data_IF_017154218716
#
_entry.id   IF_017154218716
#
_cell.length_a   1.000
_cell.length_b   1.000
_cell.length_c   1.000
_cell.angle_alpha   90.00
_cell.angle_beta   90.00
_cell.angle_gamma   90.00
#
_symmetry.space_group_name_H-M   'P 1'
#
loop_
_entity.id
_entity.type
_entity.pdbx_description
1 polymer ?
#
# COMPACT_ATOMS: atom_id res chain seq x y z
N UNK A 1 -24.53 -52.22 2.74
CA UNK A 1 -24.24 -51.29 1.10
C UNK A 1 -25.35 -50.21 1.05
N UNK A 2 -26.89 -49.92 1.70
CA UNK A 2 -27.00 -48.72 1.82
C UNK A 2 -26.88 -47.70 2.76
N UNK A 3 -26.09 -48.19 4.20
CA UNK A 3 -25.36 -47.17 4.72
C UNK A 3 -23.75 -46.97 3.83
N UNK A 4 -23.16 -48.31 3.67
CA UNK A 4 -22.13 -47.21 2.30
C UNK A 4 -22.35 -46.14 2.11
N UNK A 5 -23.05 -46.48 0.92
CA UNK A 5 -23.53 -45.47 0.31
C UNK A 5 -24.33 -44.01 0.56
N UNK A 6 -24.89 -43.98 1.99
CA UNK A 6 -25.30 -42.87 3.13
C UNK A 6 -24.07 -42.65 3.15
N UNK A 7 -22.97 -43.21 3.44
CA UNK A 7 -21.70 -42.41 4.15
C UNK A 7 -21.11 -42.01 2.99
N UNK A 8 -21.00 -41.79 2.33
CA UNK A 8 -20.51 -41.85 0.55
C UNK A 8 -20.62 -39.94 0.56
N UNK A 9 -22.54 -40.28 0.41
CA UNK A 9 -22.90 -39.06 -0.31
C UNK A 9 -23.18 -37.94 1.04
N UNK A 10 -23.11 -38.65 2.31
CA UNK A 10 -22.70 -37.31 3.04
C UNK A 10 -21.20 -36.80 3.47
N UNK A 11 -20.26 -37.68 2.94
CA UNK A 11 -18.89 -37.15 3.18
C UNK A 11 -18.79 -36.57 1.79
N UNK A 12 -19.63 -36.49 0.76
CA UNK A 12 -19.41 -36.21 -0.81
C UNK A 12 -20.09 -34.25 -0.57
N UNK A 13 -20.76 -34.43 0.16
CA UNK A 13 -21.56 -32.88 0.26
C UNK A 13 -21.10 -32.06 1.08
N UNK A 14 -20.52 -33.23 2.48
CA UNK A 14 -20.22 -32.20 3.27
C UNK A 14 -18.20 -31.55 3.05
N UNK A 15 -17.96 -32.11 2.16
CA UNK A 15 -16.64 -31.79 1.21
C UNK A 15 -17.35 -30.39 0.50
N UNK A 16 -17.70 -30.94 -0.06
CA UNK A 16 -18.20 -29.50 -0.97
C UNK A 16 -18.94 -28.23 -0.61
N UNK A 17 -19.79 -28.73 0.48
CA UNK A 17 -19.99 -27.54 1.91
C UNK A 17 -19.43 -27.21 2.13
N UNK A 18 -18.17 -27.35 3.06
CA UNK A 18 -17.07 -27.14 3.59
C UNK A 18 -16.08 -26.33 2.33
N UNK A 19 -15.67 -26.68 1.53
CA UNK A 19 -15.27 -26.08 0.60
C UNK A 19 -15.53 -24.58 0.06
N UNK A 20 -16.90 -24.72 -0.32
CA UNK A 20 -17.51 -23.80 -0.45
C UNK A 20 -17.46 -22.18 0.53
N UNK A 21 -17.58 -22.60 2.11
CA UNK A 21 -17.46 -21.77 3.08
C UNK A 21 -16.33 -21.18 3.25
N UNK A 22 -15.38 -22.15 3.24
CA UNK A 22 -13.92 -21.92 2.98
C UNK A 22 -13.61 -20.41 1.96
N UNK A 23 -14.06 -21.27 1.44
CA UNK A 23 -13.66 -20.19 -0.32
C UNK A 23 -14.24 -18.72 -0.20
N UNK A 24 -15.31 -18.66 0.63
CA UNK A 24 -16.42 -17.25 0.40
C UNK A 24 -15.84 -16.80 1.67
N UNK A 25 -15.48 -17.45 2.96
CA UNK A 25 -14.50 -16.70 3.85
C UNK A 25 -13.49 -16.62 4.24
N UNK A 26 -12.87 -16.59 3.08
CA UNK A 26 -11.09 -16.17 2.28
C UNK A 26 -11.52 -15.28 1.58
N UNK A 27 -12.33 -15.68 0.64
CA UNK A 27 -12.68 -14.25 -0.33
C UNK A 27 -13.04 -12.77 -0.05
N UNK A 28 -14.36 -12.90 1.45
CA UNK A 28 -14.80 -11.87 1.84
C UNK A 28 -13.65 -11.34 2.45
N UNK A 29 -12.66 -12.26 3.55
CA UNK A 29 -11.64 -11.26 4.05
C UNK A 29 -10.39 -11.09 3.25
N UNK A 30 -10.29 -10.80 2.46
CA UNK A 30 -9.80 -10.90 1.18
C UNK A 30 -10.03 -8.80 0.81
N UNK A 31 -11.25 -8.81 0.88
CA UNK A 31 -12.27 -7.61 -0.07
C UNK A 31 -12.17 -6.99 1.31
N UNK A 32 -11.78 -7.28 2.15
CA UNK A 32 -12.40 -6.42 3.97
C UNK A 32 -10.76 -6.00 3.64
N UNK A 33 -10.19 -6.65 3.60
CA UNK A 33 -8.36 -5.67 3.14
C UNK A 33 -7.89 -5.45 2.41
N UNK A 34 -8.65 -5.27 1.31
CA UNK A 34 -8.34 -4.20 -0.08
C UNK A 34 -8.91 -3.18 0.27
N UNK A 35 -10.38 -3.27 0.78
CA UNK A 35 -10.87 -1.94 0.88
C UNK A 35 -10.51 -0.75 2.38
N UNK A 36 -9.85 -1.98 3.34
CA UNK A 36 -9.27 -1.16 4.26
C UNK A 36 -7.74 -0.68 3.71
N UNK A 37 -6.99 -1.14 2.31
CA UNK A 37 -5.94 -0.31 2.00
C UNK A 37 -6.46 0.45 0.75
N UNK A 38 -7.33 0.39 0.42
CA UNK A 38 -7.68 1.60 -0.97
C UNK A 38 -8.17 2.63 0.30
N UNK A 39 -8.66 2.61 1.19
CA UNK A 39 -9.04 3.26 2.09
C UNK A 39 -8.01 4.10 2.54
N UNK A 40 -6.93 3.43 3.09
CA UNK A 40 -5.93 4.31 3.87
C UNK A 40 -5.00 4.90 2.15
N UNK A 41 -5.14 4.42 1.37
CA UNK A 41 -4.35 5.00 0.03
C UNK A 41 -5.20 6.08 -0.38
N UNK A 42 -6.47 6.21 -0.31
CA UNK A 42 -7.16 7.76 -0.70
C UNK A 42 -7.03 8.28 0.49
N UNK A 43 -6.91 8.02 2.02
CA UNK A 43 -6.86 8.95 2.88
C UNK A 43 -4.97 9.39 2.48
N UNK A 44 -4.08 8.93 2.65
CA UNK A 44 -2.57 9.24 2.40
C UNK A 44 -2.20 9.89 1.07
N UNK A 45 -3.06 9.80 0.34
CA UNK A 45 -3.23 10.67 -1.17
C UNK A 45 -3.32 12.43 -0.85
N UNK A 46 -5.24 12.39 0.03
CA UNK A 46 -5.36 13.27 0.09
C UNK A 46 -4.33 14.19 1.09
N UNK A 47 -4.27 13.61 1.78
CA UNK A 47 -3.07 14.37 3.06
C UNK A 47 -1.74 15.02 2.40
N UNK A 48 -1.42 13.85 1.50
CA UNK A 48 -0.05 14.38 0.23
C UNK A 48 -0.47 15.57 -0.10
N UNK A 49 -1.31 15.59 -1.38
CA UNK A 49 -1.55 16.95 -1.71
C UNK A 49 -2.13 17.84 -1.38
N UNK A 50 -2.60 17.98 0.64
CA UNK A 50 -3.19 18.96 1.13
C UNK A 50 -1.58 19.43 1.58
N UNK A 51 -0.55 18.83 1.78
CA UNK A 51 0.40 19.03 2.31
C UNK A 51 1.46 19.52 1.85
N UNK A 52 1.60 19.11 0.25
CA UNK A 52 2.19 19.61 -0.87
C UNK A 52 1.39 21.06 -1.56
N UNK A 53 0.46 21.03 -1.55
CA UNK A 53 -0.16 22.60 -1.59
C UNK A 53 0.40 23.80 -0.61
N UNK A 54 0.21 23.27 0.91
CA UNK A 54 0.55 24.24 1.76
C UNK A 54 2.40 24.56 1.62
N UNK A 55 3.30 23.40 1.76
CA UNK A 55 4.59 23.68 0.93
C UNK A 55 4.55 24.70 -0.02
N UNK A 56 4.24 24.25 -1.13
CA UNK A 56 4.29 25.28 -2.11
C UNK A 56 3.82 26.83 -2.24
N UNK A 57 2.43 26.88 -1.26
CA UNK A 57 2.30 28.17 -1.03
C UNK A 57 3.24 28.92 -0.06
N UNK A 58 4.30 28.39 0.84
CA UNK A 58 5.09 28.86 1.36
C UNK A 58 6.86 28.42 0.95
N UNK A 59 6.51 28.53 -0.17
CA UNK A 59 7.98 27.75 -1.01
C UNK A 59 8.66 29.43 -0.99
N UNK A 60 8.38 30.46 -1.41
CA UNK A 60 9.65 31.73 -1.30
C UNK A 60 9.95 31.87 0.34
N UNK A 61 9.66 31.40 1.22
CA UNK A 61 9.72 31.55 2.71
C UNK A 61 10.55 30.21 3.15
N UNK A 62 10.18 28.83 2.65
CA UNK A 62 11.33 27.82 2.89
C UNK A 62 12.78 27.44 1.90
N UNK A 63 12.49 28.47 0.40
CA UNK A 63 13.71 28.25 -0.43
C UNK A 63 14.92 28.97 0.45
N UNK A 64 15.89 28.04 0.23
CA UNK A 64 17.16 28.82 0.79
C UNK A 64 17.37 28.35 2.37
N UNK A 65 16.58 28.05 2.88
CA UNK A 65 16.81 27.70 4.42
C UNK A 65 16.49 26.70 4.60
N UNK A 66 16.89 25.50 4.80
CA UNK A 66 16.96 23.88 5.04
C UNK A 66 16.20 23.50 6.52
N UNK A 67 16.75 24.21 7.41
CA UNK A 67 16.46 24.26 8.46
C UNK A 67 15.17 24.56 9.25
N UNK A 68 14.81 25.37 8.74
CA UNK A 68 13.64 26.19 8.37
C UNK A 68 12.63 25.05 7.63
N UNK A 69 12.82 24.59 6.35
CA UNK A 69 12.02 23.33 5.96
C UNK A 69 11.81 22.38 6.65
N UNK A 70 13.12 21.77 6.96
CA UNK A 70 13.45 20.47 8.23
C UNK A 70 11.89 20.30 8.79
N UNK A 71 11.90 21.98 9.73
CA UNK A 71 10.52 21.99 10.95
C UNK A 71 9.19 21.83 10.46
N UNK A 72 9.47 22.94 9.55
CA UNK A 72 7.92 22.87 8.46
C UNK A 72 7.66 21.44 7.69
N UNK A 73 8.08 20.81 7.74
CA UNK A 73 7.56 19.29 7.02
C UNK A 73 7.75 18.41 8.10
N UNK A 74 8.31 18.52 9.49
CA UNK A 74 8.32 18.31 10.88
C UNK A 74 6.75 18.15 11.44
N UNK A 75 6.56 19.70 11.51
CA UNK A 75 5.06 19.94 12.25
C UNK A 75 3.90 19.35 11.51
N UNK A 76 3.87 19.83 9.89
CA UNK A 76 3.11 19.32 8.74
C UNK A 76 3.19 17.93 8.64
N UNK A 77 4.35 17.22 8.84
CA UNK A 77 4.06 15.48 9.35
C UNK A 77 3.20 15.32 10.38
N UNK A 78 3.44 15.92 11.75
CA UNK A 78 2.93 16.19 12.54
C UNK A 78 1.11 15.98 12.93
N UNK A 79 0.95 17.27 12.59
CA UNK A 79 -0.65 17.52 11.71
C UNK A 79 -1.42 16.46 11.11
N UNK A 80 -0.69 16.02 10.36
CA UNK A 80 -1.27 15.11 9.44
C UNK A 80 -1.31 13.36 9.82
N UNK A 81 -1.04 13.27 11.01
CA UNK A 81 -0.65 11.93 11.32
C UNK A 81 0.17 11.22 10.20
N UNK A 82 1.11 11.97 9.96
CA UNK A 82 2.23 10.92 8.75
C UNK A 82 3.61 10.75 10.05
N UNK A 83 4.34 9.29 9.46
CA UNK A 83 5.45 9.00 9.98
C UNK A 83 6.56 9.34 9.52
N UNK A 84 6.65 9.90 8.18
CA UNK A 84 7.67 10.45 8.06
C UNK A 84 7.31 11.84 6.70
N UNK A 85 7.95 12.54 6.34
CA UNK A 85 7.86 13.34 5.01
C UNK A 85 9.55 14.00 4.52
N UNK A 86 9.43 13.86 3.49
CA UNK A 86 10.56 13.92 2.82
C UNK A 86 10.72 14.54 1.64
N UNK A 87 11.30 15.62 1.60
CA UNK A 87 11.81 16.30 0.00
C UNK A 87 13.10 15.91 -0.49
N UNK A 88 12.67 15.59 -1.68
CA UNK A 88 13.64 15.10 -2.48
C UNK A 88 14.05 15.57 -3.80
N UNK A 89 14.70 15.69 -4.76
CA UNK A 89 15.18 15.75 -6.11
C UNK A 89 15.02 14.51 -7.07
N UNK A 90 14.58 15.21 -8.56
CA UNK A 90 14.93 13.84 -9.38
C UNK A 90 16.00 12.99 -9.70
N UNK A 91 16.96 13.09 -8.96
CA UNK A 91 18.23 12.30 -8.44
C UNK A 91 18.10 11.33 -7.36
N UNK A 92 17.32 11.80 -6.77
CA UNK A 92 17.42 11.25 -5.36
C UNK A 92 17.83 12.06 -3.93
N UNK A 93 18.36 13.10 -4.48
CA UNK A 93 18.94 13.54 -3.23
C UNK A 93 17.99 14.41 -2.51
N UNK A 94 18.53 14.11 -1.35
CA UNK A 94 17.30 14.56 -0.16
C UNK A 94 17.53 15.94 -0.24
N UNK A 95 16.73 16.79 0.15
CA UNK A 95 16.95 18.67 -0.22
C UNK A 95 16.34 18.68 1.26
N UNK A 96 15.18 18.21 2.05
CA UNK A 96 14.85 18.45 3.24
C UNK A 96 14.35 17.05 4.29
N UNK A 97 14.01 16.49 5.37
CA UNK A 97 13.41 15.29 6.10
C UNK A 97 12.72 15.96 6.90
N UNK A 98 11.89 15.28 7.50
CA UNK A 98 10.97 15.38 9.43
C UNK A 98 11.97 14.67 9.99
N UNK A 99 11.60 15.00 11.15
CA UNK A 99 12.31 14.56 12.61
C UNK A 99 12.30 13.18 12.63
N UNK A 100 11.43 12.27 12.42
CA UNK A 100 11.33 10.66 12.50
C UNK A 100 11.66 10.17 11.17
N UNK A 101 12.37 10.76 10.02
CA UNK A 101 12.68 10.58 8.91
C UNK A 101 13.83 9.84 8.52
N UNK A 102 13.82 8.68 8.65
CA UNK A 102 14.94 7.67 8.84
C UNK A 102 15.81 7.59 7.42
N UNK A 103 16.75 7.71 7.24
CA UNK A 103 17.55 7.51 5.89
C UNK A 103 17.06 6.72 4.93
N UNK A 104 15.89 7.18 3.79
CA UNK A 104 15.70 6.23 2.65
C UNK A 104 16.80 6.34 1.71
N UNK A 105 16.80 4.89 1.29
CA UNK A 105 17.85 4.76 0.51
C UNK A 105 16.76 4.59 -1.19
N UNK A 106 17.05 6.06 -1.80
CA UNK A 106 16.46 6.14 -3.14
C UNK A 106 16.63 5.63 -4.28
N UNK A 107 17.82 4.19 -3.52
CA UNK A 107 18.59 3.55 -4.71
C UNK A 107 17.75 2.67 -5.65
N UNK A 108 16.95 2.53 -5.26
CA UNK A 108 15.40 1.87 -6.00
C UNK A 108 14.02 3.12 -6.71
N UNK A 109 14.67 4.36 -6.66
CA UNK A 109 13.50 4.90 -6.83
C UNK A 109 13.60 4.79 -8.69
N UNK A 110 12.44 4.46 -8.90
CA UNK A 110 11.65 3.96 -10.34
C UNK A 110 11.66 5.55 -11.35
N UNK A 111 11.62 5.75 -12.38
CA UNK A 111 11.72 7.11 -13.08
C UNK A 111 10.37 6.66 -13.61
N UNK A 112 9.58 5.86 -13.17
CA UNK A 112 8.26 5.78 -13.88
C UNK A 112 7.18 6.59 -12.78
N UNK A 113 7.57 6.10 -11.13
CA UNK A 113 7.00 6.67 -10.67
C UNK A 113 7.17 8.48 -10.63
N UNK A 114 8.47 9.67 -10.23
CA UNK A 114 8.20 10.26 -11.15
C UNK A 114 7.74 10.93 -12.41
N UNK A 115 7.60 10.66 -13.00
CA UNK A 115 6.87 10.70 -14.48
C UNK A 115 5.42 11.13 -13.83
N UNK A 116 4.74 10.14 -13.32
CA UNK A 116 3.49 10.06 -13.15
C UNK A 116 3.61 11.22 -12.01
N UNK A 117 4.16 11.35 -10.90
CA UNK A 117 4.05 12.43 -10.14
C UNK A 117 4.49 13.85 -11.27
N UNK A 118 5.08 13.67 -11.90
CA UNK A 118 5.27 15.08 -12.69
C UNK A 118 3.94 15.72 -13.29
N UNK A 119 3.53 14.34 -13.99
CA UNK A 119 2.40 14.90 -14.36
C UNK A 119 0.96 14.78 -13.62
N UNK A 120 1.12 15.39 -12.53
CA UNK A 120 0.19 15.86 -11.31
C UNK A 120 -0.83 15.07 -10.36
N UNK A 121 -0.40 13.59 -10.59
CA UNK A 121 -0.35 12.41 -10.03
C UNK A 121 -0.02 11.91 -8.57
N UNK A 122 -0.37 11.86 -7.35
CA UNK A 122 -0.28 11.44 -6.35
C UNK A 122 -0.32 10.02 -6.63
N UNK A 123 1.31 9.26 -6.79
CA UNK A 123 1.70 7.79 -7.04
C UNK A 123 1.79 7.48 -5.31
N UNK A 124 1.02 6.59 -5.06
CA UNK A 124 1.28 5.09 -4.12
C UNK A 124 2.01 4.52 -4.26
N UNK A 125 3.06 4.40 -3.18
CA UNK A 125 3.92 2.73 -3.25
C UNK A 125 3.38 1.80 -1.86
N UNK A 126 3.04 0.91 -2.45
CA UNK A 126 2.31 -0.34 -1.74
C UNK A 126 3.67 -0.50 -0.68
N UNK A 127 3.39 -0.93 0.89
CA UNK A 127 4.54 -0.79 1.50
C UNK A 127 5.46 -2.21 1.23
N UNK A 128 6.45 -1.68 1.20
CA UNK A 128 7.66 -3.29 1.29
C UNK A 128 7.62 -3.26 2.54
N UNK A 129 8.85 -4.30 3.37
CA UNK A 129 8.78 -4.92 4.29
C UNK A 129 8.78 -3.93 5.65
N UNK A 130 8.67 -2.54 5.19
CA UNK A 130 8.94 -1.47 6.17
C UNK A 130 7.43 -1.08 7.03
N UNK A 131 5.90 -1.98 6.60
CA UNK A 131 4.91 -1.79 6.77
C UNK A 131 4.28 -0.20 6.59
N UNK A 132 4.86 0.27 5.69
CA UNK A 132 4.54 1.63 5.67
C UNK A 132 3.94 1.70 4.14
N UNK A 133 2.61 2.52 4.25
CA UNK A 133 1.95 2.81 2.56
C UNK A 133 3.19 4.71 2.96
N UNK A 134 3.67 4.54 1.25
CA UNK A 134 3.80 6.16 0.88
C UNK A 134 3.48 6.67 -0.49
N UNK A 135 3.36 7.59 -0.53
CA UNK A 135 2.76 8.80 -1.43
C UNK A 135 4.04 9.68 -1.62
N UNK A 136 4.02 9.21 -3.06
CA UNK A 136 5.13 10.42 -3.94
C UNK A 136 4.15 11.70 -4.76
N UNK A 137 4.59 13.32 -4.56
CA UNK A 137 3.66 13.85 -5.77
C UNK A 137 5.39 15.30 -5.83
N UNK A 138 4.68 15.18 -6.50
CA UNK A 138 5.53 16.76 -7.21
C UNK A 138 5.07 18.30 -6.68
N UNK A 139 5.97 19.11 -6.12
CA UNK A 139 5.88 20.27 -5.59
C UNK A 139 6.18 21.50 -6.63
N UNK A 140 5.40 21.99 -7.37
CA UNK A 140 4.82 22.33 -8.56
C UNK A 140 5.57 23.99 -8.37
N UNK A 141 6.22 24.43 -6.83
CA UNK A 141 6.46 26.02 -6.82
C UNK A 141 7.93 25.93 -6.85
N UNK A 142 8.63 24.44 -6.81
CA UNK A 142 9.94 23.81 -6.77
C UNK A 142 10.12 23.77 -8.10
N UNK A 143 11.62 24.15 -8.59
CA UNK A 143 12.28 23.86 -10.13
C UNK A 143 12.35 22.16 -10.35
N UNK A 144 13.04 21.12 -9.39
CA UNK A 144 13.14 19.98 -9.15
C UNK A 144 12.97 19.59 -7.86
N UNK A 145 11.64 19.04 -7.16
CA UNK A 145 11.39 18.75 -5.80
C UNK A 145 10.23 17.89 -5.72
N UNK A 146 10.20 17.10 -5.19
CA UNK A 146 9.21 16.01 -4.54
C UNK A 146 9.08 15.63 -3.33
N UNK A 147 8.33 15.47 -2.92
CA UNK A 147 7.58 15.33 -1.52
C UNK A 147 7.27 13.86 -1.52
N UNK A 148 8.19 12.78 -0.32
CA UNK A 148 7.69 11.77 0.07
C UNK A 148 7.17 11.56 1.16
N UNK A 149 5.90 10.90 1.21
CA UNK A 149 5.05 10.72 2.89
C UNK A 149 4.94 9.49 3.27
N UNK A 150 5.30 9.50 4.35
CA UNK A 150 4.83 7.55 5.01
C UNK A 150 3.98 8.03 6.08
N UNK A 151 3.28 6.64 6.01
CA UNK A 151 2.09 6.04 7.30
C UNK A 151 2.35 4.74 7.64
N UNK A 152 2.46 4.78 8.78
CA UNK A 152 2.37 3.18 9.02
C UNK A 152 1.10 2.42 8.52
N UNK A 153 0.98 1.19 8.37
CA UNK A 153 -0.37 0.69 8.29
C UNK A 153 0.07 -0.94 9.28
N UNK A 154 -1.34 -1.03 9.91
CA UNK A 154 -1.21 -2.36 10.85
C UNK A 154 -1.28 -3.65 9.87
N UNK A 155 0.41 -4.56 10.10
CA UNK A 155 0.91 -5.19 9.84
C UNK A 155 -0.35 -6.29 9.75
N UNK A 156 -1.04 -6.55 11.03
CA UNK A 156 -1.41 -7.94 11.13
C UNK A 156 -2.86 -7.92 9.78
N UNK A 157 -3.54 -6.40 9.06
CA UNK A 157 -3.82 -6.48 8.19
C UNK A 157 -3.10 -7.00 6.52
N UNK A 158 -2.12 -6.65 6.35
CA UNK A 158 -1.51 -6.51 5.41
C UNK A 158 -1.49 -8.73 5.90
N UNK A 159 -0.52 -8.87 7.06
CA UNK A 159 -0.58 -10.35 7.23
C UNK A 159 -1.80 -11.18 6.47
N UNK A 160 -2.73 -10.57 7.17
CA UNK A 160 -4.48 -11.59 6.65
C UNK A 160 -4.31 -11.23 5.40
N UNK A 161 -4.69 -10.39 4.77
CA UNK A 161 -4.66 -10.26 3.21
C UNK A 161 -3.63 -11.06 2.35
N UNK A 162 -2.00 -11.23 2.81
CA UNK A 162 -1.38 -12.24 2.24
C UNK A 162 -1.54 -13.84 2.16
N UNK A 163 -2.04 -14.02 3.70
CA UNK A 163 -2.35 -15.42 3.91
C UNK A 163 -3.49 -15.82 3.00
N UNK A 164 -4.74 -15.02 3.10
CA UNK A 164 -6.18 -15.11 2.26
C UNK A 164 -6.20 -15.13 0.77
N UNK A 165 -5.12 -14.39 0.36
CA UNK A 165 -4.56 -14.73 -0.98
C UNK A 165 -3.70 -15.97 -1.54
N UNK A 166 -3.09 -16.02 -0.54
CA UNK A 166 -2.03 -17.54 -0.77
C UNK A 166 -3.37 -18.67 -0.59
N UNK A 167 -4.07 -18.63 0.10
CA UNK A 167 -5.14 -19.75 0.19
C UNK A 167 -5.96 -19.89 -0.50
N UNK A 168 -6.38 -18.64 -1.80
CA UNK A 168 -7.22 -18.24 -2.45
C UNK A 168 -6.44 -18.89 -3.86
N UNK A 169 -5.17 -18.83 -3.88
CA UNK A 169 -4.83 -19.43 -5.31
C UNK A 169 -4.13 -20.91 -4.77
N UNK A 170 -3.80 -21.44 -3.57
CA UNK A 170 -3.85 -23.01 -3.06
C UNK A 170 -4.96 -23.31 -3.61
N UNK A 171 -6.15 -22.91 -3.30
CA UNK A 171 -7.87 -23.39 -3.85
C UNK A 171 -7.99 -23.40 -5.07
N UNK A 172 -7.61 -22.74 -5.49
CA UNK A 172 -7.53 -22.50 -7.10
C UNK A 172 -6.83 -23.85 -8.15
N UNK A 173 -5.75 -24.00 -7.66
CA UNK A 173 -4.21 -25.16 -7.75
C UNK A 173 -5.24 -26.24 -7.64
N UNK A 174 -6.01 -26.60 -7.27
CA UNK A 174 -6.69 -27.45 -5.99
C UNK A 174 -7.70 -28.05 -7.29
N UNK A 175 -8.48 -27.43 -7.56
CA UNK A 175 -9.61 -27.18 -8.44
C UNK A 175 -9.05 -27.90 -9.58
N UNK A 176 -8.51 -27.28 -10.46
CA UNK A 176 -7.44 -27.40 -11.87
C UNK A 176 -7.03 -29.13 -11.93
N UNK A 177 -6.63 -29.48 -10.62
CA UNK A 177 -5.48 -30.47 -10.49
C UNK A 177 -6.64 -31.64 -10.80
N UNK A 178 -7.76 -31.23 -9.73
CA UNK A 178 -9.28 -32.13 -9.66
C UNK A 178 -10.04 -32.11 -11.08
N UNK A 179 -9.80 -31.62 -12.08
CA UNK A 179 -10.67 -31.45 -13.44
C UNK A 179 -9.74 -32.57 -14.16
N UNK A 180 -8.35 -32.29 -14.25
CA UNK A 180 -7.49 -33.06 -15.16
C UNK A 180 -7.59 -34.60 -15.00
N UNK A 181 -7.94 -34.80 -13.96
CA UNK A 181 -7.95 -36.36 -13.02
C UNK A 181 -9.37 -36.95 -13.55
N UNK A 182 -10.14 -36.09 -13.79
CA UNK A 182 -11.42 -36.82 -14.83
C UNK A 182 -11.61 -36.84 -15.98
N UNK A 183 -10.78 -36.67 -17.16
CA UNK A 183 -10.73 -36.33 -18.14
C UNK A 183 -9.58 -37.38 -18.95
N UNK A 184 -8.94 -38.06 -18.01
CA UNK A 184 -8.05 -39.37 -18.27
C UNK A 184 -8.71 -40.41 -17.90
#
# INVERSE_FOLDING_TARGET
>A
IVTLFALFIVDYSLRGWFAKRISTAVTESVTVAESYFDEHARSISGESLAMANDINREAYRLSGNRNLMDRYLSDQANLRNLSDAIIFDSTGQVLAKSRFAFAITFANLKNAWLEQARDGEVVILRADETNKLRAIIKLNSFVDAYLLVGRFIDIKVLQAMDSARLAALDYQQLGFKQLDLQVS
#
